data_IF_988610875622
#
_entry.id   IF_988610875622
#
_cell.length_a   1.000
_cell.length_b   1.000
_cell.length_c   1.000
_cell.angle_alpha   90.00
_cell.angle_beta   90.00
_cell.angle_gamma   90.00
#
_symmetry.space_group_name_H-M   'P 1'
#
loop_
_entity.id
_entity.type
_entity.pdbx_description
1 polymer ?
#
# COMPACT_ATOMS: atom_id res chain seq x y z
N UNK A 1 -13.00 1.69 1.27
CA UNK A 1 -13.04 2.93 2.15
C UNK A 1 -11.93 2.61 3.63
N UNK A 2 -11.28 3.66 3.33
CA UNK A 2 -9.79 3.85 4.38
C UNK A 2 -10.96 3.60 5.40
N UNK A 3 -10.48 2.26 6.14
CA UNK A 3 -10.95 2.53 7.98
C UNK A 3 -10.23 3.85 8.60
N UNK A 4 -11.38 4.68 9.03
CA UNK A 4 -10.53 5.63 10.05
C UNK A 4 -11.68 5.56 10.95
N UNK A 5 -10.85 5.60 12.48
CA UNK A 5 -11.55 5.11 13.47
C UNK A 5 -12.58 6.31 13.81
N UNK A 6 -13.56 6.14 13.89
CA UNK A 6 -14.34 7.30 14.16
C UNK A 6 -14.70 7.69 15.38
N UNK A 7 -13.85 7.25 15.91
CA UNK A 7 -13.65 7.41 18.21
C UNK A 7 -12.56 8.68 17.84
N UNK A 8 -12.01 8.56 17.21
CA UNK A 8 -10.73 9.38 16.82
C UNK A 8 -11.47 10.76 16.29
N UNK A 9 -12.61 10.62 15.75
CA UNK A 9 -13.32 12.33 15.10
C UNK A 9 -13.61 12.96 16.31
N UNK A 10 -12.92 14.25 16.49
CA UNK A 10 -13.92 14.83 17.63
C UNK A 10 -14.80 15.62 16.59
N UNK A 11 -15.52 16.42 18.07
CA UNK A 11 -16.80 17.05 17.22
C UNK A 11 -16.99 17.64 15.99
N UNK A 12 -17.70 17.25 15.27
CA UNK A 12 -17.29 17.90 14.03
C UNK A 12 -18.05 19.03 14.05
N UNK A 13 -17.70 20.39 14.03
CA UNK A 13 -18.28 21.68 14.10
C UNK A 13 -19.15 21.92 12.87
N UNK A 14 -20.32 22.09 12.73
CA UNK A 14 -21.11 22.84 11.53
C UNK A 14 -20.42 23.73 10.59
N UNK A 15 -19.68 23.58 9.86
CA UNK A 15 -19.32 24.39 8.07
C UNK A 15 -17.77 24.38 7.83
N UNK A 16 -17.13 22.51 8.24
CA UNK A 16 -15.75 22.15 7.54
C UNK A 16 -16.95 21.03 6.28
N UNK A 17 -17.22 22.05 5.20
CA UNK A 17 -16.93 20.89 3.89
C UNK A 17 -15.64 21.42 3.34
N UNK A 18 -14.94 20.19 3.84
CA UNK A 18 -13.86 19.83 3.30
C UNK A 18 -14.09 18.37 2.89
N UNK A 19 -14.62 17.97 1.63
CA UNK A 19 -14.63 16.96 1.46
C UNK A 19 -13.17 16.34 0.61
N UNK A 20 -12.90 15.23 0.81
CA UNK A 20 -12.10 14.76 0.68
C UNK A 20 -10.73 15.10 -0.21
N UNK A 21 -9.92 15.55 0.80
CA UNK A 21 -8.60 15.32 0.46
C UNK A 21 -7.44 15.80 1.92
N UNK A 22 -7.99 15.27 2.56
CA UNK A 22 -6.26 15.06 3.87
C UNK A 22 -4.99 14.17 3.13
N UNK A 23 -4.32 14.91 2.73
CA UNK A 23 -3.07 14.30 2.43
C UNK A 23 -2.76 13.24 3.03
N UNK A 24 -2.74 11.94 3.29
CA UNK A 24 -2.48 11.06 4.07
C UNK A 24 -1.03 10.84 4.24
N UNK A 25 -0.40 10.84 5.40
CA UNK A 25 1.19 11.31 5.17
C UNK A 25 1.47 9.53 4.64
N UNK A 26 2.26 8.95 3.73
CA UNK A 26 2.46 7.83 3.30
C UNK A 26 2.80 6.83 4.37
N UNK A 27 3.38 7.13 6.01
CA UNK A 27 3.74 6.47 6.64
C UNK A 27 2.44 6.09 7.07
N UNK A 28 1.03 6.48 7.28
CA UNK A 28 0.29 6.53 8.03
C UNK A 28 -0.83 5.56 6.90
N UNK A 29 -0.68 5.96 5.57
CA UNK A 29 -1.26 4.74 5.38
C UNK A 29 -0.67 3.24 5.18
N UNK A 30 1.06 3.25 5.24
CA UNK A 30 1.28 2.13 5.58
C UNK A 30 1.19 1.12 6.53
N UNK A 31 0.30 2.33 7.88
CA UNK A 31 0.32 1.73 9.21
C UNK A 31 -0.81 1.12 9.17
N UNK A 32 -1.91 1.60 8.09
CA UNK A 32 -3.23 1.30 8.18
C UNK A 32 -3.13 0.25 7.00
N UNK A 33 -1.96 -0.24 6.11
CA UNK A 33 -2.10 -1.60 5.06
C UNK A 33 -1.83 -2.75 6.77
N UNK A 34 -0.60 -2.25 7.66
CA UNK A 34 -0.11 -3.29 8.10
C UNK A 34 -1.45 -3.75 9.15
N UNK A 35 -1.93 -2.46 9.55
CA UNK A 35 -3.82 -3.35 10.94
C UNK A 35 -4.47 -3.91 9.58
N UNK A 36 -4.92 -3.82 8.69
CA UNK A 36 -5.83 -4.98 7.67
C UNK A 36 -4.83 -5.83 7.25
N UNK A 37 -3.50 -6.08 7.20
CA UNK A 37 -3.22 -7.07 7.21
C UNK A 37 -2.50 -7.85 8.43
N UNK A 38 -3.11 -7.14 9.51
CA UNK A 38 -3.03 -8.07 10.98
C UNK A 38 -4.15 -8.97 11.26
N UNK A 39 -5.13 -8.03 11.30
CA UNK A 39 -6.53 -7.98 11.38
C UNK A 39 -7.21 -9.17 10.40
N UNK A 40 -6.59 -9.44 8.79
CA UNK A 40 -6.63 -10.44 8.35
C UNK A 40 -6.16 -11.80 8.82
N UNK A 41 -5.22 -11.86 9.24
CA UNK A 41 -4.19 -12.61 9.84
C UNK A 41 -4.94 -13.64 10.89
N UNK A 42 -5.00 -12.81 12.08
CA UNK A 42 -6.06 -12.95 13.06
C UNK A 42 -7.19 -13.99 13.08
N UNK A 43 -8.18 -13.35 11.81
CA UNK A 43 -9.37 -13.88 11.27
C UNK A 43 -9.09 -15.05 11.01
N UNK A 44 -7.66 -15.60 10.15
CA UNK A 44 -7.88 -16.76 9.47
C UNK A 44 -6.89 -17.54 10.67
N UNK A 45 -6.34 -17.06 11.50
CA UNK A 45 -5.79 -17.59 12.38
C UNK A 45 -6.71 -18.42 13.27
N UNK A 46 -7.85 -17.80 13.86
CA UNK A 46 -9.19 -17.99 14.64
C UNK A 46 -10.08 -18.91 13.95
N UNK A 47 -9.96 -18.89 12.57
CA UNK A 47 -10.82 -20.00 11.89
C UNK A 47 -10.38 -21.48 12.20
N UNK A 48 -8.56 -21.27 12.74
CA UNK A 48 -8.26 -22.72 12.29
C UNK A 48 -8.78 -23.37 13.81
N UNK A 49 -8.74 -22.79 14.97
CA UNK A 49 -9.62 -22.69 16.50
C UNK A 49 -11.09 -23.73 16.22
N UNK A 50 -11.08 -24.37 16.25
CA UNK A 50 -12.37 -25.76 16.55
C UNK A 50 -13.20 -24.93 17.61
N UNK A 51 -14.56 -24.25 16.82
CA UNK A 51 -15.63 -23.95 17.64
C UNK A 51 -16.12 -25.52 18.02
N UNK A 52 -15.85 -25.65 19.22
CA UNK A 52 -16.72 -26.49 20.20
C UNK A 52 -17.26 -25.77 21.90
N UNK A 53 -18.16 -26.12 22.36
CA UNK A 53 -18.38 -26.15 23.85
C UNK A 53 -20.15 -25.61 23.45
N UNK A 54 -20.98 -25.68 24.63
CA UNK A 54 -21.95 -25.59 25.28
C UNK A 54 -22.31 -23.93 24.81
N UNK A 55 -21.25 -23.00 24.73
CA UNK A 55 -21.79 -21.50 24.46
C UNK A 55 -21.13 -21.63 22.94
N UNK A 56 -21.55 -22.02 22.07
CA UNK A 56 -21.40 -21.96 20.31
C UNK A 56 -21.87 -20.82 19.93
N UNK A 57 -21.31 -20.18 19.67
CA UNK A 57 -21.43 -19.34 18.59
C UNK A 57 -22.16 -18.97 17.76
N UNK A 58 -22.85 -17.86 18.51
CA UNK A 58 -24.02 -16.85 17.81
C UNK A 58 -23.22 -15.75 16.77
N UNK A 59 -24.09 -15.19 16.14
CA UNK A 59 -23.65 -13.94 15.58
C UNK A 59 -23.78 -12.94 16.10
N UNK A 60 -23.76 -12.93 17.44
CA UNK A 60 -23.67 -11.74 18.38
C UNK A 60 -21.77 -12.35 18.64
N UNK A 61 -21.10 -13.15 19.09
CA UNK A 61 -20.14 -13.52 19.23
C UNK A 61 -19.25 -13.43 17.98
N UNK A 62 -19.46 -13.84 16.97
CA UNK A 62 -18.79 -13.38 15.47
C UNK A 62 -18.48 -11.56 15.71
N UNK A 63 -19.48 -11.22 15.66
CA UNK A 63 -19.40 -9.27 15.90
C UNK A 63 -18.74 -8.96 16.90
N UNK A 64 -18.17 -9.71 18.32
CA UNK A 64 -17.69 -9.41 19.41
C UNK A 64 -16.62 -9.53 18.72
N UNK A 65 -15.97 -10.83 18.47
CA UNK A 65 -14.73 -11.27 17.75
C UNK A 65 -14.29 -10.90 16.48
N UNK A 66 -14.92 -10.09 15.66
CA UNK A 66 -14.50 -9.14 14.42
C UNK A 66 -13.84 -7.57 14.98
N UNK A 67 -14.98 -7.05 15.76
CA UNK A 67 -14.19 -5.76 16.95
C UNK A 67 -12.86 -6.26 17.75
N UNK A 68 -13.38 -7.53 18.57
CA UNK A 68 -11.71 -7.57 19.36
C UNK A 68 -10.76 -7.76 18.10
N UNK A 69 -10.92 -8.43 17.29
CA UNK A 69 -9.85 -8.84 16.31
C UNK A 69 -9.27 -7.39 15.72
N UNK A 70 -10.14 -6.24 15.18
CA UNK A 70 -10.00 -4.99 14.62
C UNK A 70 -9.41 -4.27 15.72
N UNK A 71 -9.75 -4.21 17.24
CA UNK A 71 -9.09 -3.45 18.26
C UNK A 71 -7.54 -3.89 18.42
N UNK A 72 -7.73 -5.13 18.34
CA UNK A 72 -6.03 -6.21 18.38
C UNK A 72 -5.35 -5.31 17.18
N UNK A 73 -5.51 -5.60 16.01
CA UNK A 73 -4.75 -5.41 14.98
C UNK A 73 -4.11 -3.74 14.72
N UNK A 74 -5.65 -3.06 15.15
CA UNK A 74 -4.71 -1.40 15.31
C UNK A 74 -3.54 -1.07 16.08
N UNK A 75 -3.94 -1.79 17.73
CA UNK A 75 -3.02 -1.77 18.36
C UNK A 75 -1.64 -2.03 18.04
N UNK A 76 -1.44 -3.44 17.61
CA UNK A 76 -0.61 -4.03 16.73
C UNK A 76 0.29 -3.26 16.00
N UNK A 77 -0.45 -2.81 14.97
CA UNK A 77 0.01 -1.79 14.01
C UNK A 77 0.66 -0.59 14.35
N UNK A 78 0.25 -0.32 15.26
CA UNK A 78 0.38 1.44 16.11
C UNK A 78 1.71 0.99 16.63
N UNK A 79 2.04 -0.36 17.22
CA UNK A 79 2.83 -0.57 17.94
C UNK A 79 4.17 -0.49 17.20
N UNK A 80 4.09 -0.97 15.63
CA UNK A 80 5.20 -1.42 14.31
C UNK A 80 5.75 -2.62 15.01
N UNK A 81 5.39 -3.78 15.65
CA UNK A 81 6.07 -5.07 16.45
C UNK A 81 6.32 -5.62 15.14
N UNK A 82 5.44 -5.80 14.38
CA UNK A 82 5.70 -6.40 13.25
C UNK A 82 6.52 -5.95 11.89
N UNK A 83 6.57 -4.76 11.62
CA UNK A 83 7.58 -3.59 11.40
C UNK A 83 7.69 -4.01 10.02
N UNK A 84 5.82 -4.22 8.95
CA UNK A 84 5.67 -4.60 7.93
C UNK A 84 5.57 -2.85 7.36
N UNK A 85 5.19 -2.25 7.97
CA UNK A 85 5.06 -0.93 7.52
C UNK A 85 6.37 0.02 7.02
N UNK A 86 7.41 -0.55 8.16
CA UNK A 86 9.00 0.32 7.87
C UNK A 86 9.35 -0.54 7.13
N UNK A 87 9.10 -2.01 6.73
CA UNK A 87 9.23 -2.49 5.74
C UNK A 87 9.20 -2.37 4.48
N UNK A 88 8.33 -1.67 4.09
CA UNK A 88 7.92 -1.07 2.32
C UNK A 88 8.25 0.04 2.57
N UNK A 89 7.99 1.01 3.28
CA UNK A 89 8.64 2.65 3.80
C UNK A 89 9.94 2.41 2.99
N UNK A 90 11.29 1.83 3.37
CA UNK A 90 12.25 1.60 3.13
C UNK A 90 12.07 1.00 1.68
N UNK A 91 11.72 -0.28 1.41
CA UNK A 91 11.96 -0.55 -0.11
C UNK A 91 11.36 0.53 -0.99
N UNK A 92 10.70 1.28 -0.37
CA UNK A 92 9.59 2.30 -1.34
C UNK A 92 10.85 3.76 -1.75
N UNK A 93 11.42 4.08 -0.78
CA UNK A 93 12.21 5.17 -0.65
C UNK A 93 13.61 4.67 -1.17
N UNK A 94 14.12 3.35 -1.55
CA UNK A 94 15.21 2.83 -2.48
C UNK A 94 14.77 2.41 -3.63
N UNK A 95 13.67 1.98 -3.96
CA UNK A 95 12.94 2.38 -5.24
C UNK A 95 13.11 3.85 -6.10
N UNK A 96 12.85 4.81 -5.22
CA UNK A 96 12.35 5.97 -5.42
C UNK A 96 14.46 6.52 -5.59
N UNK A 97 14.82 6.09 -4.93
CA UNK A 97 16.58 6.32 -5.39
C UNK A 97 16.90 5.59 -6.62
N UNK A 98 16.68 4.78 -6.77
CA UNK A 98 16.64 3.31 -8.62
C UNK A 98 16.24 4.84 -9.64
N UNK A 99 15.55 5.11 -9.18
CA UNK A 99 14.41 5.34 -10.18
C UNK A 99 15.24 7.30 -10.77
N UNK A 100 15.44 7.66 -9.35
CA UNK A 100 16.53 9.12 -9.41
C UNK A 100 17.79 8.66 -10.31
N UNK A 101 18.08 7.57 -10.02
CA UNK A 101 19.62 7.29 -10.23
C UNK A 101 19.64 6.69 -11.96
N UNK A 102 18.46 6.58 -12.40
CA UNK A 102 18.38 6.21 -13.95
C UNK A 102 18.50 7.06 -15.03
N UNK A 103 19.79 7.27 -15.69
CA UNK A 103 19.85 8.06 -16.28
C UNK A 103 18.84 7.97 -17.66
N UNK A 104 18.08 8.75 -17.88
CA UNK A 104 17.36 8.80 -19.27
C UNK A 104 18.54 8.25 -20.25
N UNK A 105 18.47 7.08 -20.48
CA UNK A 105 19.30 7.15 -21.87
C UNK A 105 18.25 8.23 -22.96
N UNK A 106 18.96 9.71 -23.08
CA UNK A 106 18.55 10.48 -23.99
C UNK A 106 19.08 9.88 -25.22
N UNK A 107 18.03 9.08 -26.36
CA UNK A 107 17.66 9.47 -27.28
C UNK A 107 18.97 9.34 -27.86
N UNK A 108 19.99 8.53 -28.33
CA UNK A 108 21.17 8.58 -29.13
C UNK A 108 20.87 7.20 -30.07
N UNK A 109 19.79 7.17 -31.38
CA UNK A 109 19.25 6.95 -32.11
C UNK A 109 18.60 7.23 -33.46
N UNK A 110 18.33 8.73 -33.18
CA UNK A 110 17.92 9.30 -34.39
C UNK A 110 18.74 10.84 -34.80
N UNK A 111 20.11 10.51 -35.43
CA UNK A 111 20.62 11.62 -36.05
C UNK A 111 22.02 10.61 -36.78
N UNK A 112 21.74 9.64 -37.19
CA UNK A 112 22.57 8.64 -38.66
C UNK A 112 21.55 8.09 -39.55
N UNK A 113 20.28 8.61 -40.31
CA UNK A 113 20.12 8.42 -41.51
C UNK A 113 19.86 9.69 -42.29
N UNK A 114 20.56 10.70 -42.49
CA UNK A 114 20.60 11.30 -43.78
C UNK A 114 22.43 11.29 -44.34
N UNK A 115 22.70 11.19 -45.76
CA UNK A 115 23.76 11.70 -46.48
C UNK A 115 24.70 10.01 -45.83
N UNK A 116 24.10 8.74 -46.90
CA UNK A 116 24.81 7.66 -47.73
C UNK A 116 24.49 8.37 -48.68
N UNK A 117 25.37 8.50 -49.82
CA UNK A 117 24.92 8.75 -51.08
C UNK A 117 25.55 7.44 -51.68
N UNK A 118 24.28 6.94 -52.57
CA UNK A 118 24.53 5.85 -53.25
C UNK A 118 24.98 6.04 -54.69
N UNK A 119 26.45 5.90 -54.94
CA UNK A 119 26.92 5.70 -56.70
C UNK A 119 26.65 4.41 -56.54
N UNK A 120 26.37 4.31 -57.94
CA UNK A 120 25.78 3.51 -58.79
C UNK A 120 27.78 2.63 -59.66
N UNK A 121 28.32 1.22 -59.14
CA UNK A 121 28.70 0.39 -59.88
C UNK A 121 28.60 0.50 -60.95
N UNK A 122 28.36 0.88 -62.03
CA UNK A 122 27.88 0.28 -64.22
C UNK A 122 29.16 1.31 -64.68
N UNK A 123 30.08 1.56 -64.64
CA UNK A 123 30.87 2.11 -65.92
C UNK A 123 32.24 1.76 -64.83
N UNK A 124 32.41 0.49 -65.45
CA UNK A 124 34.07 0.04 -66.03
C UNK A 124 33.96 -1.19 -66.38
N UNK A 125 33.97 -1.76 -67.76
CA UNK A 125 34.33 -2.46 -68.79
C UNK A 125 33.42 -2.13 -69.49
#
# INVERSE_FOLDING_TARGET
MLYVNPIALGPLAPGSESGVGESTSPKRALEELEHLFLFTLLREMRRTVPKGGVLNGGREQEFFDEMLDDALSGAMAESGQLGLAAQIEAQLRLAEIQHALRPQRMHRGAMASSSGEVLPIKEMV
#
